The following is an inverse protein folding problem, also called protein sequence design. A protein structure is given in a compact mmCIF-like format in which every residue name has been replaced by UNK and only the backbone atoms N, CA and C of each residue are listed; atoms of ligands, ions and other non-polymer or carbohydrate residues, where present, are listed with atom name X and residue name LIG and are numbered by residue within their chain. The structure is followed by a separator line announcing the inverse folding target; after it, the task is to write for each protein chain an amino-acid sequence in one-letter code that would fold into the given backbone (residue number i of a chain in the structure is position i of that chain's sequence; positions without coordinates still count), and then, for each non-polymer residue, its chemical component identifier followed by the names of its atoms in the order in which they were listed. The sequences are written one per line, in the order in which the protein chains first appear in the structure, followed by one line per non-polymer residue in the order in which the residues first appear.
data_IF_061896704138
#
_entry.id   IF_061896704138
#
_cell.length_a   1.000
_cell.length_b   1.000
_cell.length_c   1.000
_cell.angle_alpha   90.00
_cell.angle_beta   90.00
_cell.angle_gamma   90.00
#
_symmetry.space_group_name_H-M   'P 1'
#
loop_
_entity.id
_entity.type
_entity.pdbx_description
1 polymer ?
#
# COMPACT_ATOMS: atom_id res chain seq x y z
N UNK A 1 -6.56 -1.97 -8.23
CA UNK A 1 -6.57 -0.04 -8.26
C UNK A 1 -4.54 -0.24 -9.00
N UNK A 2 -4.48 0.73 -9.60
CA UNK A 2 -3.05 1.31 -9.97
C UNK A 2 -2.65 0.84 -8.64
N UNK A 3 -0.73 0.21 -8.47
CA UNK A 3 -0.53 0.29 -6.96
C UNK A 3 -0.01 1.73 -6.39
N UNK A 4 0.60 2.30 -7.18
CA UNK A 4 1.64 3.81 -7.24
C UNK A 4 0.17 4.82 -6.60
N UNK A 5 -1.24 4.50 -7.48
CA UNK A 5 -2.41 5.45 -6.99
C UNK A 5 -3.06 5.17 -5.78
N UNK A 6 -3.13 3.90 -5.67
CA UNK A 6 -3.17 3.58 -4.06
C UNK A 6 -2.20 3.54 -2.91
N UNK A 7 -1.22 3.61 -3.03
CA UNK A 7 -0.34 4.07 -2.52
C UNK A 7 -0.10 5.86 -2.17
N UNK A 8 -0.64 6.68 -2.94
CA UNK A 8 -0.69 8.01 -3.32
C UNK A 8 -2.22 8.14 -1.82
N UNK A 9 -3.00 7.81 -2.69
CA UNK A 9 -4.15 7.48 -1.21
C UNK A 9 -4.10 7.50 -0.18
N UNK A 10 -3.36 6.07 0.37
CA UNK A 10 -3.17 5.55 1.47
C UNK A 10 -2.14 6.93 2.17
N UNK A 11 -1.79 7.36 1.20
CA UNK A 11 -0.45 8.52 2.18
C UNK A 11 -1.35 9.96 2.78
N UNK A 12 -2.46 10.01 1.99
CA UNK A 12 -3.07 11.36 2.07
C UNK A 12 -4.47 11.00 3.48
N UNK A 13 -4.47 9.87 2.90
CA UNK A 13 -5.28 9.54 3.91
C UNK A 13 -4.78 9.60 5.17
N UNK A 14 -2.93 9.73 5.66
CA UNK A 14 -2.42 9.55 7.22
C UNK A 14 -2.04 10.92 6.85
N UNK A 15 -1.87 11.72 6.15
CA UNK A 15 -1.55 13.69 6.34
C UNK A 15 -1.27 13.30 7.93
N UNK A 16 -2.77 13.63 8.56
CA UNK A 16 -2.58 14.10 9.65
C UNK A 16 -1.69 13.40 10.43
N UNK A 17 -1.75 11.89 10.59
CA UNK A 17 -0.40 11.02 11.34
C UNK A 17 0.96 11.37 10.99
N UNK A 18 1.29 12.04 9.98
CA UNK A 18 2.43 12.24 9.65
C UNK A 18 2.66 13.20 9.88
N UNK A 19 1.83 14.16 10.07
CA UNK A 19 2.50 15.68 10.53
C UNK A 19 2.36 15.71 12.27
N UNK A 20 1.59 14.57 12.89
CA UNK A 20 1.81 14.96 13.82
C UNK A 20 2.78 14.12 14.69
N UNK A 21 3.13 13.13 13.87
CA UNK A 21 4.32 11.99 13.84
C UNK A 21 5.64 13.09 13.58
N UNK A 22 6.05 14.23 12.89
CA UNK A 22 6.62 15.29 12.61
C UNK A 22 6.48 15.60 14.35
N UNK A 23 5.67 16.08 14.49
CA UNK A 23 5.79 17.21 15.43
C UNK A 23 6.23 16.64 17.07
N UNK A 24 5.73 15.64 17.12
CA UNK A 24 6.00 14.24 18.39
C UNK A 24 7.56 14.07 18.47
N UNK A 25 8.34 14.04 17.13
CA UNK A 25 9.94 14.21 17.08
C UNK A 25 10.26 15.17 17.17
N UNK A 26 10.04 16.66 17.71
CA UNK A 26 10.51 17.97 17.03
C UNK A 26 11.01 17.87 15.69
N UNK A 27 10.73 17.72 14.91
CA UNK A 27 10.75 17.80 13.06
C UNK A 27 10.11 18.86 13.35
N UNK A 28 10.38 20.00 12.28
CA UNK A 28 9.73 20.89 11.70
C UNK A 28 9.00 20.49 10.44
N UNK A 29 7.51 21.04 10.67
CA UNK A 29 6.41 20.73 9.62
C UNK A 29 6.29 20.77 8.12
N UNK A 30 7.75 21.92 8.55
CA UNK A 30 7.95 22.32 6.40
C UNK A 30 9.33 20.89 6.24
N UNK A 31 9.05 20.16 6.76
CA UNK A 31 10.06 19.22 6.53
C UNK A 31 9.90 18.46 5.40
N UNK A 32 10.50 18.19 4.45
CA UNK A 32 10.11 18.08 2.89
C UNK A 32 10.76 16.46 2.74
N UNK A 33 11.25 15.97 3.50
CA UNK A 33 12.35 14.25 3.20
C UNK A 33 13.33 14.17 3.11
N UNK A 34 13.74 13.08 2.72
CA UNK A 34 13.17 11.88 2.25
C UNK A 34 11.96 11.31 3.32
N UNK A 35 11.29 10.65 3.37
CA UNK A 35 10.07 9.51 3.92
C UNK A 35 10.67 8.36 3.30
N UNK A 36 10.74 7.50 4.38
CA UNK A 36 10.98 6.26 3.95
C UNK A 36 9.53 5.19 4.67
N UNK A 37 9.21 4.65 3.84
CA UNK A 37 7.31 4.18 3.95
C UNK A 37 7.64 2.32 3.82
N UNK A 38 7.83 1.88 4.82
CA UNK A 38 7.61 0.57 4.71
C UNK A 38 6.54 0.23 4.64
N UNK A 39 6.09 -0.97 3.56
CA UNK A 39 4.51 -1.39 3.35
C UNK A 39 5.00 -3.06 3.44
N UNK A 40 4.09 -3.56 4.26
CA UNK A 40 3.49 -4.79 3.98
C UNK A 40 2.41 -5.17 3.44
N UNK A 41 3.01 -6.62 2.28
CA UNK A 41 2.10 -6.66 1.25
C UNK A 41 1.61 -8.52 2.08
N UNK A 42 0.42 -8.31 1.18
CA UNK A 42 -0.39 -9.00 1.94
C UNK A 42 -1.28 -10.11 0.76
N UNK A 43 -1.35 -11.20 0.12
CA UNK A 43 -1.92 -12.00 -0.72
C UNK A 43 -2.61 -13.60 -0.23
N UNK A 44 -3.53 -13.54 0.03
CA UNK A 44 -4.80 -14.54 -0.04
C UNK A 44 -5.90 -15.11 -0.61
N UNK A 45 -5.86 -16.12 -0.78
CA UNK A 45 -7.00 -17.41 -1.38
C UNK A 45 -8.18 -17.66 -0.17
N UNK A 46 -9.43 -17.21 -1.14
CA UNK A 46 -10.55 -17.78 -0.43
C UNK A 46 -11.00 -18.57 -1.52
N UNK A 47 -11.28 -19.74 -0.68
CA UNK A 47 -12.70 -20.63 -0.85
C UNK A 47 -13.99 -20.12 -0.89
N UNK A 48 -14.88 -21.20 -1.06
CA UNK A 48 -16.66 -21.09 -0.81
C UNK A 48 -16.97 -19.88 -1.04
N UNK A 49 -16.24 -19.16 -2.43
CA UNK A 49 -16.80 -17.47 -2.53
C UNK A 49 -18.10 -18.14 -3.89
N UNK A 50 -19.32 -18.56 -3.44
CA UNK A 50 -20.50 -18.71 -4.44
C UNK A 50 -20.54 -17.81 -5.94
N UNK A 51 -20.19 -18.26 -6.80
CA UNK A 51 -20.89 -17.73 -8.05
C UNK A 51 -22.23 -17.66 -8.41
N UNK A 52 -22.40 -16.30 -8.85
CA UNK A 52 -23.71 -15.86 -8.97
C UNK A 52 -24.78 -16.02 -10.33
N UNK A 53 -25.34 -16.35 -10.00
CA UNK A 53 -26.20 -16.00 -11.80
C UNK A 53 -26.11 -15.36 -12.49
N UNK A 54 -25.40 -15.27 -13.82
CA UNK A 54 -25.87 -13.77 -14.82
C UNK A 54 -25.38 -14.54 -16.31
N UNK A 55 -24.86 -13.61 -16.72
CA UNK A 55 -24.28 -13.22 -18.35
C UNK A 55 -23.13 -12.95 -18.62
N UNK A 56 -22.10 -12.96 -17.38
CA UNK A 56 -20.63 -12.85 -17.25
C UNK A 56 -20.20 -14.11 -18.13
N UNK A 57 -18.82 -14.38 -17.56
CA UNK A 57 -18.34 -15.53 -18.12
C UNK A 57 -18.52 -16.53 -16.70
N UNK A 58 -18.20 -17.78 -16.37
CA UNK A 58 -18.35 -18.90 -15.73
C UNK A 58 -16.76 -18.65 -14.57
N UNK A 59 -17.06 -18.25 -13.82
CA UNK A 59 -16.11 -18.21 -12.66
C UNK A 59 -15.78 -19.13 -11.62
N UNK A 60 -14.35 -19.18 -11.39
CA UNK A 60 -14.47 -20.43 -10.33
C UNK A 60 -14.96 -19.46 -8.64
N UNK A 61 -15.54 -20.66 -7.67
CA UNK A 61 -16.37 -20.53 -6.47
C UNK A 61 -15.26 -19.94 -5.65
N UNK A 62 -14.15 -19.74 -5.80
CA UNK A 62 -12.72 -18.57 -5.15
C UNK A 62 -12.20 -17.48 -5.84
N UNK A 63 -12.05 -17.13 -4.84
CA UNK A 63 -11.49 -15.48 -5.10
C UNK A 63 -9.74 -15.15 -4.05
N UNK A 64 -8.71 -14.63 -5.18
CA UNK A 64 -7.91 -14.22 -4.46
C UNK A 64 -7.90 -12.58 -3.97
N UNK A 65 -7.12 -12.31 -2.84
CA UNK A 65 -7.06 -10.85 -2.70
C UNK A 65 -5.74 -10.19 -2.52
N UNK A 66 -5.41 -9.77 -2.78
CA UNK A 66 -4.19 -8.76 -2.76
C UNK A 66 -4.67 -7.70 -2.42
N UNK A 67 -3.78 -7.16 -0.46
CA UNK A 67 -3.35 -6.27 0.15
C UNK A 67 -2.24 -5.75 0.35
N UNK A 68 -2.09 -4.48 1.01
CA UNK A 68 -1.40 -3.99 1.32
C UNK A 68 -1.43 -2.78 2.83
N UNK A 69 -0.30 -2.97 3.76
CA UNK A 69 -0.62 -2.02 4.92
C UNK A 69 1.05 -1.21 5.36
N UNK A 70 0.47 0.07 5.07
CA UNK A 70 1.60 1.31 5.69
C UNK A 70 1.87 0.82 6.99
N UNK A 71 3.36 0.06 7.15
CA UNK A 71 3.68 -0.52 8.45
C UNK A 71 4.23 0.84 9.48
N UNK A 72 5.40 1.55 9.10
CA UNK A 72 6.01 2.60 9.45
C UNK A 72 6.29 3.52 8.42
N UNK A 73 6.29 5.06 8.63
CA UNK A 73 6.73 6.22 8.28
C UNK A 73 8.04 6.17 9.04
N UNK A 74 9.19 6.98 8.37
CA UNK A 74 10.35 7.44 8.82
C UNK A 74 11.40 8.76 8.28
N UNK A 75 11.30 9.61 8.65
CA UNK A 75 12.06 11.27 8.44
C UNK A 75 13.65 10.53 8.63
N UNK A 76 14.26 10.53 7.26
CA UNK A 76 15.97 10.43 7.27
C UNK A 76 16.19 12.17 7.45
N UNK A 77 17.37 12.44 8.70
CA UNK A 77 17.45 13.85 8.68
C UNK A 77 18.85 13.43 9.62
N UNK A 78 20.53 14.04 9.13
CA UNK A 78 21.66 13.99 9.37
C UNK A 78 22.05 12.11 9.26
N UNK A 79 21.59 11.53 8.24
CA UNK A 79 22.15 10.22 8.45
C UNK A 79 21.16 9.37 9.51
N UNK A 80 20.14 9.77 10.07
CA UNK A 80 19.59 8.90 11.12
C UNK A 80 17.97 8.69 10.46
N UNK A 81 17.77 7.63 10.63
CA UNK A 81 16.30 7.53 10.37
C UNK A 81 15.39 7.75 11.49
N UNK A 82 14.32 8.84 11.69
CA UNK A 82 13.33 8.72 12.95
C UNK A 82 12.24 8.40 12.11
N UNK A 83 11.71 7.22 13.09
CA UNK A 83 10.73 6.67 13.04
C UNK A 83 9.22 8.17 13.40
N UNK A 84 8.40 7.92 12.21
CA UNK A 84 6.97 9.36 12.52
C UNK A 84 6.32 8.52 13.06
N UNK A 85 5.63 7.57 12.21
CA UNK A 85 4.31 6.87 11.93
C UNK A 85 4.93 5.17 12.58
N UNK A 86 4.13 4.98 13.03
CA UNK A 86 3.68 2.85 13.17
C UNK A 86 2.66 2.08 13.20
N UNK A 87 2.23 1.22 12.67
CA UNK A 87 0.94 1.42 12.73
C UNK A 87 1.15 0.37 13.93
N UNK A 88 -0.25 0.65 14.87
CA UNK A 88 -0.29 -0.06 16.30
C UNK A 88 -0.61 -1.62 16.28
N UNK A 89 -1.96 -1.64 15.11
CA UNK A 89 -1.77 -2.70 14.91
C UNK A 89 -2.32 -3.28 13.53
N UNK A 90 -0.82 -3.96 13.59
CA UNK A 90 -0.30 -4.21 11.85
C UNK A 90 -1.81 -5.39 11.34
N UNK A 91 -1.99 -6.23 12.14
CA UNK A 91 -3.10 -7.18 11.45
C UNK A 91 -4.50 -6.87 11.21
N UNK A 92 -4.82 -5.70 11.90
CA UNK A 92 -6.27 -5.40 11.99
C UNK A 92 -6.45 -5.17 10.65
N UNK A 93 -7.90 -5.58 10.33
CA UNK A 93 -8.96 -5.13 9.24
C UNK A 93 -9.12 -3.89 8.99
N UNK A 94 -9.03 -2.85 9.71
CA UNK A 94 -8.77 -1.64 9.82
C UNK A 94 -7.53 -1.34 8.61
N UNK A 95 -6.35 -1.61 8.99
CA UNK A 95 -5.33 -0.94 8.17
C UNK A 95 -4.80 -2.16 6.89
N UNK A 96 -5.80 -2.86 6.69
CA UNK A 96 -5.50 -3.63 5.63
C UNK A 96 -6.11 -3.04 4.17
N UNK A 97 -5.54 -2.13 3.20
CA UNK A 97 -5.92 -1.54 2.21
C UNK A 97 -6.37 -2.68 1.35
N UNK A 98 -7.36 -2.87 0.72
CA UNK A 98 -7.57 -3.80 -0.67
C UNK A 98 -6.79 -2.94 -2.26
N UNK A 99 -6.28 -3.99 -2.71
CA UNK A 99 -5.69 -3.39 -3.77
C UNK A 99 -5.99 -4.44 -5.01
N UNK A 100 -6.34 -5.60 -4.85
CA UNK A 100 -6.85 -6.45 -6.36
C UNK A 100 -7.42 -7.34 -6.11
N UNK A 101 -8.65 -7.63 -5.76
CA UNK A 101 -9.68 -8.65 -5.91
C UNK A 101 -9.90 -9.30 -7.40
N UNK A 102 -9.59 -10.66 -7.40
CA UNK A 102 -10.05 -11.52 -8.24
C UNK A 102 -11.07 -12.30 -8.12
N UNK A 103 -11.83 -13.54 -9.02
CA UNK A 103 -12.49 -14.31 -8.80
C UNK A 103 -11.37 -15.28 -9.79
N UNK A 104 -10.37 -16.05 -9.01
CA UNK A 104 -9.50 -16.68 -9.07
C UNK A 104 -9.19 -18.02 -8.19
N UNK A 105 -8.73 -18.96 -8.77
CA UNK A 105 -7.97 -19.99 -7.72
C UNK A 105 -6.86 -19.72 -7.97
N UNK A 106 -6.17 -19.50 -6.66
CA UNK A 106 -5.01 -19.00 -6.24
C UNK A 106 -3.61 -20.72 -6.20
N UNK A 107 -4.38 -21.81 -7.01
CA UNK A 107 -3.44 -22.57 -7.25
C UNK A 107 -3.52 -22.50 -8.99
N UNK A 108 -4.47 -21.92 -9.87
CA UNK A 108 -4.14 -21.34 -11.51
C UNK A 108 -3.28 -20.45 -11.47
N UNK A 109 -2.01 -21.13 -11.59
CA UNK A 109 -0.54 -20.01 -11.59
C UNK A 109 -0.54 -19.30 -12.83
N UNK A 110 -0.98 -19.35 -14.18
CA UNK A 110 -1.40 -18.67 -15.37
C UNK A 110 -2.33 -18.13 -15.23
N UNK A 111 -3.35 -17.98 -14.22
CA UNK A 111 -4.68 -16.77 -14.34
C UNK A 111 -3.78 -15.81 -13.02
N UNK A 112 -3.44 -16.95 -11.90
CA UNK A 112 -2.88 -15.66 -10.89
C UNK A 112 -1.73 -14.90 -11.50
N UNK A 113 -1.06 -15.39 -12.32
CA UNK A 113 0.49 -14.42 -12.98
C UNK A 113 -0.08 -13.27 -13.72
N UNK A 114 -1.09 -13.64 -14.71
CA UNK A 114 -1.71 -12.93 -15.64
C UNK A 114 -2.21 -11.78 -15.14
N UNK A 115 -2.99 -11.70 -13.63
CA UNK A 115 -3.72 -10.74 -13.28
C UNK A 115 -2.39 -9.80 -12.18
N UNK A 116 -1.68 -10.66 -11.72
CA UNK A 116 -0.61 -10.11 -10.39
C UNK A 116 0.59 -9.56 -10.93
N UNK A 117 1.28 -10.53 -12.89
CA UNK A 117 1.79 -9.50 -12.56
C UNK A 117 2.23 -7.98 -13.32
N UNK A 118 1.28 -7.04 -13.45
CA UNK A 118 1.32 -5.43 -13.43
C UNK A 118 1.42 -5.03 -12.11
N UNK A 119 0.46 -5.64 -11.61
CA UNK A 119 1.39 -5.21 -9.64
C UNK A 119 2.44 -5.00 -8.91
N UNK A 120 3.17 -6.51 -9.95
CA UNK A 120 4.71 -6.66 -9.38
C UNK A 120 5.43 -5.62 -10.14
N UNK A 121 5.39 -5.22 -11.50
CA UNK A 121 5.95 -4.78 -12.43
C UNK A 121 5.76 -3.29 -11.92
N UNK A 122 4.51 -2.68 -11.50
CA UNK A 122 4.47 -1.38 -10.69
C UNK A 122 5.31 -0.93 -9.34
N UNK A 123 5.61 -2.11 -8.65
CA UNK A 123 5.93 -2.44 -7.56
C UNK A 123 7.63 -2.54 -7.87
N UNK A 124 7.95 -3.33 -8.44
CA UNK A 124 9.10 -2.95 -9.13
C UNK A 124 9.76 -1.60 -9.57
N UNK A 125 9.12 -1.34 -10.38
CA UNK A 125 9.09 0.37 -10.53
C UNK A 125 9.34 1.65 -9.68
N UNK A 126 8.35 1.14 -8.29
CA UNK A 126 8.36 2.27 -7.22
C UNK A 126 10.21 2.10 -6.38
N UNK A 127 10.40 1.16 -6.37
CA UNK A 127 11.61 0.53 -5.28
C UNK A 127 12.71 1.68 -5.94
N UNK A 128 13.16 1.83 -7.35
CA UNK A 128 13.94 2.41 -7.69
C UNK A 128 13.26 4.16 -7.97
N UNK A 129 12.29 4.35 -7.85
CA UNK A 129 11.26 5.66 -7.82
C UNK A 129 11.62 6.32 -6.74
N UNK A 130 11.06 7.83 -6.61
CA UNK A 130 10.70 8.87 -5.81
C UNK A 130 9.56 9.70 -6.00
N UNK A 131 8.50 9.38 -4.72
CA UNK A 131 7.48 9.85 -5.19
C UNK A 131 7.09 11.04 -4.14
N UNK A 132 6.83 12.30 -4.97
CA UNK A 132 6.41 13.86 -4.79
C UNK A 132 5.24 13.94 -4.58
N UNK A 133 4.72 14.19 -3.41
CA UNK A 133 3.32 14.19 -3.30
C UNK A 133 2.95 16.01 -1.77
N UNK A 134 2.16 16.31 -2.68
CA UNK A 134 2.12 17.71 -1.94
C UNK A 134 0.90 17.26 -0.60
N UNK A 135 1.48 17.63 0.71
CA UNK A 135 0.79 17.43 1.80
C UNK A 135 0.79 18.86 2.62
N UNK A 136 -0.47 19.26 3.12
CA UNK A 136 -0.41 20.68 3.79
C UNK A 136 0.02 21.82 2.86
N UNK A 137 0.07 22.10 1.59
CA UNK A 137 0.39 22.59 0.78
C UNK A 137 2.08 22.45 0.76
N UNK A 138 2.63 21.73 0.87
CA UNK A 138 4.49 21.46 0.99
C UNK A 138 4.59 19.98 -0.09
N UNK A 139 5.64 19.84 -1.11
CA UNK A 139 5.80 18.80 -1.96
C UNK A 139 6.48 18.11 -0.74
N UNK A 140 6.14 17.08 -0.67
CA UNK A 140 7.30 16.04 -0.01
C UNK A 140 7.43 14.59 -0.70
N UNK A 141 8.41 14.18 -0.08
CA UNK A 141 9.54 13.05 -1.07
C UNK A 141 9.03 12.13 -0.03
N UNK A 142 8.71 10.94 -0.63
CA UNK A 142 8.54 9.46 -0.18
C UNK A 142 9.27 8.17 -1.21
N UNK A 143 10.03 7.40 -0.26
CA UNK A 143 10.62 6.13 -1.20
C UNK A 143 9.80 4.76 -0.47
N UNK A 144 9.93 3.96 -1.15
CA UNK A 144 8.86 2.82 -0.97
C UNK A 144 10.32 1.78 -1.20
#
# INVERSE_FOLDING_TARGET
FRYDAALVSALMDMEEDILEGLKSKNLDDYFKGPFTVVIKESCDGMGDVSEKHGCGPAVPEKAVRFSFTLMSISATQENASIRIFEENKPNSELCCKPLCLMLADESDHETLTAILSPLVAEREAMKDSVLTLDMAGIPRTFKF
#
